data_IF_534452831207
#
_entry.id   IF_534452831207
#
_cell.length_a   1.000
_cell.length_b   1.000
_cell.length_c   1.000
_cell.angle_alpha   90.00
_cell.angle_beta   90.00
_cell.angle_gamma   90.00
#
_symmetry.space_group_name_H-M   'P 1'
#
loop_
_entity.id
_entity.type
_entity.pdbx_description
1 polymer ?
#
# COMPACT_ATOMS: atom_id res chain seq x y z
N UNK A 1 16.83 12.32 3.91
CA UNK A 1 16.40 12.18 5.23
C UNK A 1 14.70 12.73 4.44
N UNK A 2 13.58 11.78 4.68
CA UNK A 2 12.28 11.96 3.85
C UNK A 2 11.51 12.53 4.88
N UNK A 3 11.33 13.62 4.03
CA UNK A 3 10.48 14.85 5.01
C UNK A 3 9.11 14.95 4.61
N UNK A 4 8.52 14.46 6.07
CA UNK A 4 6.72 14.60 6.36
C UNK A 4 6.32 15.30 5.50
N UNK A 5 6.97 16.65 5.25
CA UNK A 5 6.08 17.48 4.50
C UNK A 5 5.64 17.22 3.08
N UNK A 6 6.72 16.72 2.50
CA UNK A 6 6.69 16.33 1.20
C UNK A 6 5.98 15.43 0.79
N UNK A 7 5.50 14.57 1.76
CA UNK A 7 4.83 12.85 1.57
C UNK A 7 3.46 13.39 1.91
N UNK A 8 2.95 14.55 2.84
CA UNK A 8 1.67 14.86 3.20
C UNK A 8 1.14 15.21 1.51
N UNK A 9 2.16 16.45 1.23
CA UNK A 9 2.37 17.06 -0.55
C UNK A 9 1.91 16.12 -1.31
N UNK A 10 2.76 14.92 -1.75
CA UNK A 10 2.06 13.59 -2.28
C UNK A 10 0.83 12.99 -2.07
N UNK A 11 0.26 12.69 -0.68
CA UNK A 11 -0.88 12.48 -0.24
C UNK A 11 -2.05 13.66 -0.50
N UNK A 12 -2.11 15.15 -1.23
CA UNK A 12 -2.53 16.03 -1.53
C UNK A 12 -2.75 15.62 -3.16
N UNK A 13 -1.56 15.35 -3.63
CA UNK A 13 -1.66 15.45 -4.64
C UNK A 13 -2.44 14.19 -5.35
N UNK A 14 -1.59 13.18 -4.81
CA UNK A 14 -2.77 12.19 -5.44
C UNK A 14 -4.08 11.96 -5.00
N UNK A 15 -4.67 12.41 -4.02
CA UNK A 15 -6.19 13.00 -4.10
C UNK A 15 -6.54 13.55 -4.83
N UNK A 16 -6.50 14.61 -5.15
CA UNK A 16 -6.51 15.71 -6.10
C UNK A 16 -6.68 14.73 -7.63
N UNK A 17 -5.60 14.08 -7.90
CA UNK A 17 -5.95 12.74 -9.35
C UNK A 17 -6.67 11.98 -9.18
N UNK A 18 -7.13 11.66 -7.98
CA UNK A 18 -7.90 10.70 -7.62
C UNK A 18 -9.57 11.28 -8.46
N UNK A 19 -9.66 12.73 -7.67
CA UNK A 19 -10.88 12.96 -8.00
C UNK A 19 -10.85 13.72 -9.54
N UNK A 20 -9.75 14.27 -10.00
CA UNK A 20 -9.83 14.21 -11.33
C UNK A 20 -9.82 13.44 -12.17
N UNK A 21 -9.53 11.76 -11.92
CA UNK A 21 -9.87 10.74 -12.41
C UNK A 21 -11.35 10.18 -12.73
N UNK A 22 -11.95 10.33 -11.75
CA UNK A 22 -13.31 10.19 -11.91
C UNK A 22 -14.04 11.45 -12.55
N UNK A 23 -13.71 12.94 -12.40
CA UNK A 23 -14.48 13.05 -13.48
C UNK A 23 -14.32 13.23 -14.81
N UNK A 24 -13.13 12.53 -15.07
CA UNK A 24 -12.44 12.44 -16.67
C UNK A 24 -12.62 11.18 -17.32
N UNK A 25 -12.90 10.15 -16.33
CA UNK A 25 -13.44 8.83 -16.06
C UNK A 25 -12.03 7.63 -17.36
N UNK A 26 -11.17 8.17 -16.54
CA UNK A 26 -9.93 7.68 -16.68
C UNK A 26 -9.27 6.84 -16.35
N UNK A 27 -9.31 5.38 -16.26
CA UNK A 27 -9.04 4.35 -15.77
C UNK A 27 -7.62 4.63 -15.16
N UNK A 28 -6.86 5.25 -16.26
CA UNK A 28 -5.46 5.40 -15.40
C UNK A 28 -4.57 6.05 -14.98
N UNK A 29 -5.47 7.29 -15.10
CA UNK A 29 -5.14 8.80 -13.78
C UNK A 29 -5.56 8.17 -12.44
N UNK A 30 -6.73 7.24 -12.21
CA UNK A 30 -7.31 6.79 -11.19
C UNK A 30 -6.22 5.54 -10.77
N UNK A 31 -5.44 4.63 -11.69
CA UNK A 31 -4.86 3.63 -11.01
C UNK A 31 -3.26 4.09 -10.33
N UNK A 32 -2.82 5.13 -10.93
CA UNK A 32 -1.71 5.68 -10.74
C UNK A 32 -1.96 6.46 -9.44
N UNK A 33 -3.24 7.63 -9.57
CA UNK A 33 -3.57 8.36 -8.09
C UNK A 33 -3.66 7.75 -7.05
N UNK A 34 -4.21 5.65 -6.83
CA UNK A 34 -5.14 5.39 -6.07
C UNK A 34 -3.59 4.75 -5.37
N UNK A 35 -2.72 4.45 -6.27
CA UNK A 35 -1.31 3.39 -5.75
C UNK A 35 -0.37 4.62 -5.18
N UNK A 36 -0.27 6.14 -5.74
CA UNK A 36 0.19 6.89 -4.87
C UNK A 36 -0.02 7.24 -3.56
N UNK A 37 -1.66 7.37 -3.24
CA UNK A 37 -2.01 7.74 -2.49
C UNK A 37 -1.78 7.00 -1.17
N UNK A 38 -1.89 5.49 -1.67
CA UNK A 38 -2.16 4.10 -0.56
C UNK A 38 -0.01 4.24 -0.08
N UNK A 39 0.84 4.72 -0.76
CA UNK A 39 2.03 4.75 -0.77
C UNK A 39 2.49 5.94 -0.35
N UNK A 40 1.87 6.82 -0.16
CA UNK A 40 2.00 8.38 0.88
C UNK A 40 2.01 8.12 2.03
N UNK A 41 0.14 7.15 2.11
CA UNK A 41 -0.02 7.24 3.04
C UNK A 41 0.47 6.14 4.15
N UNK A 42 0.89 5.51 3.67
CA UNK A 42 1.95 4.05 4.51
C UNK A 42 2.80 4.55 4.79
N UNK A 43 3.85 5.66 3.97
CA UNK A 43 5.43 6.15 3.72
C UNK A 43 5.03 7.14 5.26
N UNK A 44 3.72 7.44 6.02
CA UNK A 44 3.83 8.46 6.27
C UNK A 44 3.90 7.70 8.17
N UNK A 45 3.11 6.48 7.53
CA UNK A 45 2.89 5.74 8.95
C UNK A 45 4.29 5.16 9.19
N UNK A 46 5.17 4.83 8.82
CA UNK A 46 6.44 4.44 8.41
C UNK A 46 7.68 5.73 9.06
N UNK A 47 7.38 6.64 8.54
CA UNK A 47 8.30 7.87 8.81
C UNK A 47 7.90 8.33 10.37
N UNK A 48 6.46 8.18 11.09
CA UNK A 48 5.90 7.91 12.26
C UNK A 48 6.69 7.71 13.25
N UNK A 49 7.08 6.24 12.80
CA UNK A 49 7.49 4.98 13.74
C UNK A 49 8.79 4.35 13.10
N UNK A 50 9.56 5.23 12.38
CA UNK A 50 10.80 5.03 12.19
C UNK A 50 11.09 3.74 11.49
N UNK A 51 10.00 2.88 10.75
CA UNK A 51 10.45 2.03 10.24
C UNK A 51 11.44 1.68 8.74
N UNK A 52 11.57 0.62 8.24
CA UNK A 52 12.12 0.30 7.01
C UNK A 52 11.02 0.83 5.76
N UNK A 53 11.64 1.95 5.40
CA UNK A 53 10.99 3.08 4.01
C UNK A 53 11.48 1.91 2.71
N UNK A 54 12.13 0.74 2.80
CA UNK A 54 12.04 0.08 1.67
C UNK A 54 11.20 -0.86 1.72
N UNK A 55 10.64 -1.04 2.29
CA UNK A 55 9.07 -2.10 2.49
C UNK A 55 8.29 -1.23 1.58
N UNK A 56 8.25 -0.28 1.93
CA UNK A 56 6.81 0.91 1.30
C UNK A 56 7.18 0.80 -0.16
N UNK A 57 8.36 0.50 -0.81
CA UNK A 57 7.95 0.82 -2.29
C UNK A 57 7.71 -0.54 -3.60
N UNK A 58 7.43 -1.49 -2.01
CA UNK A 58 6.96 -3.00 -2.85
C UNK A 58 5.45 -2.75 -2.82
N UNK A 59 4.79 -1.99 -1.94
CA UNK A 59 3.17 -1.73 -2.00
C UNK A 59 3.05 -0.99 -3.06
N UNK A 60 3.79 0.50 -3.92
CA UNK A 60 3.56 0.85 -5.24
C UNK A 60 3.71 -0.31 -6.32
N UNK A 61 4.55 -1.14 -6.60
CA UNK A 61 4.34 -2.38 -6.98
C UNK A 61 3.05 -3.39 -7.47
N UNK A 62 3.36 -3.78 -6.32
CA UNK A 62 1.61 -4.43 -5.84
C UNK A 62 0.20 -3.98 -6.51
N UNK A 63 0.92 -2.49 -5.76
CA UNK A 63 -1.06 -1.60 -6.21
C UNK A 63 -1.16 -1.43 -7.58
N UNK A 64 -0.34 -1.06 -8.17
CA UNK A 64 -0.20 -1.01 -9.77
C UNK A 64 -0.23 -2.05 -10.84
N UNK A 65 0.65 -3.00 -10.42
CA UNK A 65 0.22 -4.34 -11.01
C UNK A 65 -1.18 -4.78 -11.18
N UNK A 66 -1.91 -4.84 -9.56
CA UNK A 66 -3.07 -5.28 -9.36
C UNK A 66 -4.05 -4.52 -10.31
N UNK A 67 -4.36 -3.09 -9.98
CA UNK A 67 -5.25 -2.29 -10.85
C UNK A 67 -4.92 -2.52 -12.00
N UNK A 68 -3.17 -2.45 -13.01
CA UNK A 68 -3.40 -3.17 -14.14
C UNK A 68 -3.97 -4.44 -14.78
N UNK A 69 -3.74 -5.14 -14.04
CA UNK A 69 -4.33 -6.76 -13.93
C UNK A 69 -6.24 -6.29 -14.61
N UNK A 70 -6.95 -5.47 -13.52
CA UNK A 70 -7.69 -5.21 -13.12
C UNK A 70 -8.19 -4.68 -14.58
N UNK A 71 -7.86 -3.73 -15.23
CA UNK A 71 -8.00 -2.75 -16.35
C UNK A 71 -8.13 -3.50 -17.44
N UNK A 72 -6.93 -4.91 -17.74
CA UNK A 72 -6.79 -5.62 -18.84
C UNK A 72 -7.65 -6.51 -18.76
N UNK A 73 -8.15 -6.83 -17.67
CA UNK A 73 -9.75 -7.73 -17.61
C UNK A 73 -10.61 -7.45 -18.33
N UNK A 74 -11.08 -7.66 -19.86
CA UNK A 74 -12.39 -7.28 -20.42
C UNK A 74 -13.57 -7.93 -19.75
N UNK A 75 -14.49 -6.79 -18.77
CA UNK A 75 -15.67 -7.19 -18.20
C UNK A 75 -16.98 -7.08 -19.54
N UNK A 76 -16.97 -8.48 -19.51
CA UNK A 76 -18.45 -8.64 -20.10
C UNK A 76 -19.36 -8.40 -18.76
N UNK A 77 -20.95 -7.48 -19.13
CA UNK A 77 -21.54 -7.19 -18.56
C UNK A 77 -22.36 -8.46 -17.59
N UNK A 78 -21.95 -9.68 -17.70
CA UNK A 78 -22.84 -11.09 -17.47
C UNK A 78 -21.17 -11.68 -16.94
N UNK A 79 -20.87 -11.75 -15.61
CA UNK A 79 -19.14 -12.39 -15.30
C UNK A 79 -19.32 -13.73 -15.72
N UNK A 80 -18.56 -14.87 -16.36
CA UNK A 80 -18.89 -15.92 -16.70
C UNK A 80 -18.22 -16.88 -15.93
N UNK A 81 -16.88 -15.98 -15.55
CA UNK A 81 -15.63 -16.88 -14.13
C UNK A 81 -15.72 -15.93 -13.04
N UNK A 82 -15.72 -16.82 -12.12
CA UNK A 82 -15.92 -16.86 -10.80
C UNK A 82 -14.96 -17.43 -9.99
N UNK A 83 -14.51 -16.89 -9.06
CA UNK A 83 -13.19 -17.30 -8.26
C UNK A 83 -13.83 -16.76 -6.85
N UNK A 84 -13.98 -17.93 -5.86
CA UNK A 84 -14.03 -17.74 -4.92
C UNK A 84 -15.09 -17.03 -4.46
N UNK A 85 -16.38 -17.57 -5.15
CA UNK A 85 -17.15 -16.84 -4.29
C UNK A 85 -17.99 -15.08 -5.38
N UNK A 86 -16.50 -14.78 -6.20
CA UNK A 86 -16.85 -13.60 -6.88
C UNK A 86 -16.82 -13.69 -8.57
N UNK A 87 -16.75 -12.68 -8.92
CA UNK A 87 -16.22 -12.23 -10.36
C UNK A 87 -14.40 -12.25 -10.23
N UNK A 88 -14.12 -12.64 -11.53
CA UNK A 88 -12.54 -13.21 -11.31
C UNK A 88 -12.42 -11.32 -11.22
N UNK A 89 -12.49 -10.03 -11.72
CA UNK A 89 -11.53 -9.08 -11.66
C UNK A 89 -12.38 -8.41 -10.26
N UNK A 90 -13.40 -9.22 -9.07
CA UNK A 90 -13.50 -8.53 -8.18
C UNK A 90 -12.67 -9.67 -7.09
N UNK A 91 -12.21 -10.76 -7.45
CA UNK A 91 -11.66 -11.63 -6.71
C UNK A 91 -9.94 -11.06 -6.94
N UNK A 92 -9.85 -10.58 -7.93
CA UNK A 92 -8.62 -10.10 -8.27
C UNK A 92 -8.38 -8.82 -7.33
N UNK A 93 -9.08 -7.93 -7.30
CA UNK A 93 -9.30 -6.14 -6.17
C UNK A 93 -9.88 -6.68 -4.61
N UNK A 94 -10.48 -7.56 -4.40
CA UNK A 94 -10.13 -8.55 -2.86
C UNK A 94 -9.09 -9.22 -2.54
N UNK A 95 -8.79 -9.94 -3.40
CA UNK A 95 -7.30 -10.54 -2.77
C UNK A 95 -6.13 -10.17 -2.84
N UNK A 96 -5.86 -9.85 -4.52
CA UNK A 96 -4.43 -9.42 -4.75
C UNK A 96 -4.36 -8.06 -4.47
N UNK A 97 -5.00 -7.22 -4.29
CA UNK A 97 -4.83 -5.73 -4.51
C UNK A 97 -5.01 -5.47 -2.70
N UNK A 98 -6.22 -5.83 -2.02
CA UNK A 98 -6.85 -5.50 -0.91
C UNK A 98 -5.93 -6.55 -0.07
N UNK A 99 -6.02 -7.38 0.07
CA UNK A 99 -5.68 -8.49 1.23
C UNK A 99 -4.17 -8.56 0.92
N UNK A 100 -3.39 -8.98 -0.19
CA UNK A 100 -2.19 -9.34 -0.34
C UNK A 100 -1.00 -7.84 0.19
N UNK A 101 -1.51 -7.10 -0.12
CA UNK A 101 -0.78 -5.93 0.57
C UNK A 101 -0.59 -5.83 1.99
N UNK A 102 -1.97 -6.02 2.49
CA UNK A 102 -2.25 -6.01 4.45
C UNK A 102 -1.54 -6.94 4.59
N UNK A 103 -1.33 -8.32 3.95
CA UNK A 103 -0.75 -9.52 4.74
C UNK A 103 0.55 -9.20 4.55
N UNK A 104 1.45 -8.84 3.53
CA UNK A 104 2.56 -8.42 3.02
C UNK A 104 2.99 -7.24 4.43
N UNK A 105 2.34 -6.13 4.01
CA UNK A 105 2.72 -5.42 5.73
C UNK A 105 2.39 -5.58 7.17
N UNK A 106 1.46 -6.31 6.67
CA UNK A 106 1.45 -6.91 8.43
C UNK A 106 2.41 -8.01 8.78
N UNK A 107 2.65 -9.05 7.78
CA UNK A 107 3.98 -9.76 8.10
C UNK A 107 5.32 -9.00 7.74
N UNK A 108 5.72 -8.08 7.43
CA UNK A 108 6.71 -7.76 7.12
C UNK A 108 6.89 -5.99 8.30
N UNK A 109 5.81 -6.16 8.96
CA UNK A 109 5.79 -4.89 10.25
C UNK A 109 5.89 -5.90 11.19
N UNK A 110 5.50 -7.27 11.80
CA UNK A 110 5.50 -8.06 12.66
C UNK A 110 6.96 -8.19 12.98
N UNK A 111 7.50 -9.05 11.79
CA UNK A 111 8.87 -9.08 11.71
C UNK A 111 9.74 -8.05 11.85
N UNK A 112 9.85 -6.95 11.47
CA UNK A 112 10.91 -5.73 11.44
C UNK A 112 10.80 -5.30 12.74
N UNK A 113 9.26 -4.86 13.07
CA UNK A 113 9.19 -3.91 14.23
C UNK A 113 8.97 -4.56 15.44
N UNK A 114 8.51 -6.19 15.90
CA UNK A 114 8.61 -6.77 17.63
C UNK A 114 9.80 -7.11 17.59
N UNK A 115 10.40 -7.31 16.63
CA UNK A 115 11.73 -7.85 16.68
C UNK A 115 13.02 -6.83 16.90
N UNK A 116 12.49 -5.09 16.47
CA UNK A 116 13.61 -4.14 17.03
C UNK A 116 12.85 -3.85 18.48
N UNK A 117 11.82 -4.24 18.85
CA UNK A 117 11.27 -3.72 20.31
C UNK A 117 12.63 -4.88 21.54
N UNK A 118 12.93 -5.71 20.61
CA UNK A 118 13.18 -6.58 21.92
C UNK A 118 15.33 -6.17 21.91
N UNK A 119 15.59 -5.57 20.95
CA UNK A 119 17.22 -5.10 20.98
C UNK A 119 17.34 -3.85 21.76
N UNK A 120 16.14 -2.90 21.40
CA UNK A 120 15.94 -1.56 22.36
C UNK A 120 15.82 -1.65 23.41
N UNK A 121 14.96 -2.81 24.07
CA UNK A 121 15.04 -2.81 25.61
C UNK A 121 16.12 -3.72 26.00
N UNK A 122 16.68 -4.55 25.32
CA UNK A 122 18.13 -5.06 25.98
C UNK A 122 19.16 -4.03 25.67
N UNK A 123 19.32 -2.81 24.87
CA UNK A 123 20.35 -1.68 25.19
C UNK A 123 19.90 -1.30 26.26
N UNK A 124 18.81 -0.40 26.60
CA UNK A 124 18.53 0.23 27.38
C UNK A 124 19.00 -0.30 28.65
N UNK A 125 18.65 -1.91 29.22
CA UNK A 125 18.90 -2.62 30.29
C UNK A 125 20.43 -2.72 30.57
N UNK A 126 21.61 -3.18 29.49
CA UNK A 126 22.22 -2.65 29.63
C UNK A 126 22.84 -1.39 30.06
N UNK A 127 22.43 -0.19 29.74
CA UNK A 127 22.99 1.02 30.25
C UNK A 127 22.87 1.75 31.57
N UNK A 128 21.55 0.58 31.87
CA UNK A 128 21.02 0.88 33.98
C UNK A 128 22.38 0.20 34.59
N UNK A 129 23.12 -1.13 34.41
CA UNK A 129 24.11 -2.04 34.49
C UNK A 129 25.49 -2.08 34.64
N UNK A 130 25.73 -0.34 34.43
CA UNK A 130 26.97 -0.05 34.58
C UNK A 130 27.16 1.43 35.18
#
# INVERSE_FOLDING_TARGET
>A
MINSKNVINLLLVSSVLLVLALFMNNNYIFIFGMSFFVFAWVLLGVIKNRGYVYATSSILVIWVLGFLTINILKYTEVPTDFFIGFPIGTAIMVYFIWALPVLTFTYLYSHFFDDGKDNLTKDYNKGISN
#
